data_IF_330309303091
#
_entry.id   IF_330309303091
#
_cell.length_a   1.000
_cell.length_b   1.000
_cell.length_c   1.000
_cell.angle_alpha   90.00
_cell.angle_beta   90.00
_cell.angle_gamma   90.00
#
_symmetry.space_group_name_H-M   'P 1'
#
loop_
_entity.id
_entity.type
_entity.pdbx_description
1 polymer ?
#
# COMPACT_ATOMS: atom_id res chain seq x y z
N UNK A 1 43.71 39.70 22.33
CA UNK A 1 43.29 38.14 22.22
C UNK A 1 42.18 37.12 21.96
N UNK A 2 41.91 36.73 20.73
CA UNK A 2 40.67 36.37 20.00
C UNK A 2 40.39 35.13 20.35
N UNK A 3 38.70 34.84 21.40
CA UNK A 3 38.70 33.48 21.45
C UNK A 3 38.30 33.11 20.25
N UNK A 4 38.65 31.59 20.08
CA UNK A 4 37.74 30.89 19.13
C UNK A 4 36.98 30.37 19.14
N UNK A 5 35.25 31.15 18.50
CA UNK A 5 34.30 30.40 18.30
C UNK A 5 34.43 28.65 17.89
N UNK A 6 34.28 27.90 19.38
CA UNK A 6 33.73 26.64 18.71
C UNK A 6 32.83 26.44 17.95
N UNK A 7 32.61 25.82 16.73
CA UNK A 7 31.33 25.19 15.98
C UNK A 7 30.39 24.28 17.07
N UNK A 8 29.53 24.55 17.35
CA UNK A 8 27.95 23.89 17.69
C UNK A 8 27.80 22.82 16.86
N UNK A 9 28.33 21.55 16.89
CA UNK A 9 27.45 20.42 16.29
C UNK A 9 26.30 20.32 17.05
N UNK A 10 25.27 20.63 16.00
CA UNK A 10 24.43 20.60 16.11
C UNK A 10 23.87 18.44 16.05
N UNK A 11 23.92 18.25 17.84
CA UNK A 11 23.38 16.60 17.07
C UNK A 11 22.20 16.01 16.95
N UNK A 12 21.50 16.99 16.50
CA UNK A 12 20.26 16.77 15.63
C UNK A 12 20.47 16.62 14.29
N UNK A 13 21.78 17.15 13.80
CA UNK A 13 21.90 16.70 12.49
C UNK A 13 22.70 15.12 12.02
N UNK A 14 23.62 14.92 13.61
CA UNK A 14 23.64 13.07 13.15
C UNK A 14 22.64 12.49 13.74
N UNK A 15 21.98 13.19 14.56
CA UNK A 15 20.34 12.06 14.62
C UNK A 15 19.99 12.11 13.52
N UNK A 16 19.53 12.83 12.78
CA UNK A 16 19.10 13.16 11.42
C UNK A 16 19.63 11.89 10.06
N UNK A 17 20.84 12.09 10.23
CA UNK A 17 21.41 11.23 9.66
C UNK A 17 21.51 9.70 9.43
N UNK A 18 21.40 9.17 10.98
CA UNK A 18 21.28 8.34 11.54
C UNK A 18 19.84 7.75 10.70
N UNK A 19 18.92 7.83 11.51
CA UNK A 19 17.43 7.92 11.02
C UNK A 19 17.36 7.66 9.36
N UNK A 20 17.79 8.57 8.84
CA UNK A 20 18.15 8.73 7.09
C UNK A 20 18.80 7.67 6.56
N UNK A 21 19.53 6.75 7.13
CA UNK A 21 20.56 5.76 6.74
C UNK A 21 19.86 4.50 7.46
N UNK A 22 19.33 4.43 8.18
CA UNK A 22 18.05 3.24 9.07
C UNK A 22 16.81 3.03 7.49
N UNK A 23 16.55 4.33 7.54
CA UNK A 23 15.59 4.41 6.15
C UNK A 23 15.84 3.69 4.79
N UNK A 24 17.02 4.72 4.66
CA UNK A 24 17.49 3.59 3.36
C UNK A 24 18.21 2.31 3.20
N UNK A 25 18.49 2.06 5.04
CA UNK A 25 18.64 0.30 4.90
C UNK A 25 17.17 -0.37 4.58
N UNK A 26 16.44 -0.24 5.19
CA UNK A 26 15.04 -0.28 4.89
C UNK A 26 14.72 -0.70 3.89
N UNK A 27 14.37 0.53 2.57
CA UNK A 27 14.28 0.26 1.63
C UNK A 27 15.38 -0.25 0.87
N UNK A 28 16.62 -0.69 1.33
CA UNK A 28 17.28 -1.69 0.39
C UNK A 28 16.58 -3.00 0.74
N UNK A 29 16.41 -3.76 2.07
CA UNK A 29 16.27 -4.79 2.32
C UNK A 29 15.14 -5.21 1.90
N UNK A 30 14.07 -4.42 1.61
CA UNK A 30 12.65 -4.56 1.33
C UNK A 30 12.65 -3.99 0.23
N UNK A 31 12.77 -4.71 -1.11
CA UNK A 31 12.08 -3.89 -2.56
C UNK A 31 10.62 -3.98 -3.03
N UNK A 32 9.80 -3.98 -2.10
CA UNK A 32 8.10 -4.38 -1.80
C UNK A 32 7.80 -3.55 -0.88
N UNK A 33 8.44 -2.79 -0.25
CA UNK A 33 7.73 -1.78 0.45
C UNK A 33 7.67 -0.17 0.23
N UNK A 34 6.25 -0.24 -0.24
CA UNK A 34 5.83 0.82 -0.58
C UNK A 34 5.52 1.55 0.66
N UNK A 35 6.62 3.16 0.93
CA UNK A 35 6.27 4.02 2.04
C UNK A 35 5.01 5.24 1.91
N UNK A 36 4.00 5.04 0.51
CA UNK A 36 3.26 5.78 0.03
C UNK A 36 2.30 6.07 1.34
N UNK A 37 1.06 4.92 1.40
CA UNK A 37 0.44 4.45 2.09
C UNK A 37 0.65 5.29 3.90
N UNK A 38 1.90 4.51 3.99
CA UNK A 38 2.14 4.62 5.77
C UNK A 38 2.22 6.60 5.61
N UNK A 39 2.84 7.64 4.39
CA UNK A 39 3.07 8.55 4.76
C UNK A 39 1.66 9.01 4.25
N UNK A 40 0.82 8.85 3.44
CA UNK A 40 -0.21 9.29 3.60
C UNK A 40 -1.59 9.03 4.72
N UNK A 41 -1.22 8.16 5.71
CA UNK A 41 -1.66 7.87 6.80
C UNK A 41 -1.57 8.81 7.92
N UNK A 42 0.00 8.67 7.86
CA UNK A 42 0.48 8.94 9.45
C UNK A 42 1.09 10.92 9.15
N UNK A 43 1.13 11.87 8.02
CA UNK A 43 1.37 13.03 8.14
C UNK A 43 0.71 13.69 8.89
N UNK A 44 -0.57 13.34 9.43
CA UNK A 44 -1.09 14.38 10.45
C UNK A 44 -0.96 14.25 11.47
N UNK A 45 -0.31 12.62 12.03
CA UNK A 45 0.06 13.13 13.13
C UNK A 45 1.90 13.69 13.39
N UNK A 46 2.56 13.58 11.95
CA UNK A 46 3.62 14.58 12.07
C UNK A 46 3.86 15.97 12.55
N UNK A 47 2.33 16.09 11.42
CA UNK A 47 2.35 17.38 11.77
C UNK A 47 1.75 18.02 13.59
N UNK A 48 1.04 17.50 14.04
CA UNK A 48 0.52 17.57 15.66
C UNK A 48 1.86 17.25 16.20
N UNK A 49 3.18 16.34 16.10
CA UNK A 49 4.09 16.06 16.95
C UNK A 49 5.25 16.86 16.72
N UNK A 50 5.09 18.10 15.43
CA UNK A 50 5.55 18.78 14.98
C UNK A 50 4.99 20.11 15.73
N UNK A 51 4.05 20.56 15.49
CA UNK A 51 3.42 21.52 16.12
C UNK A 51 3.52 20.95 17.92
N UNK A 52 3.49 20.46 18.42
CA UNK A 52 3.43 19.82 19.95
C UNK A 52 5.03 20.22 20.01
N UNK A 53 5.77 20.46 19.58
CA UNK A 53 7.77 20.41 19.60
C UNK A 53 7.84 21.56 19.52
N UNK A 54 7.24 22.38 18.56
CA UNK A 54 7.16 24.16 18.41
C UNK A 54 6.00 24.76 19.50
N UNK A 55 5.58 23.87 19.77
CA UNK A 55 4.65 24.88 21.59
C UNK A 55 5.38 24.45 22.95
N UNK A 56 6.20 23.46 22.95
CA UNK A 56 6.77 23.30 23.96
C UNK A 56 8.21 24.00 24.10
N UNK A 57 9.06 24.52 22.75
CA UNK A 57 9.59 25.09 22.93
C UNK A 57 9.22 26.95 22.70
N UNK A 58 8.06 27.17 22.06
CA UNK A 58 7.57 28.35 22.90
C UNK A 58 7.39 28.29 24.38
N UNK A 59 6.75 27.75 25.13
CA UNK A 59 6.31 27.65 26.47
C UNK A 59 7.45 27.88 27.25
N UNK A 60 8.35 26.98 26.63
CA UNK A 60 9.59 26.66 27.98
C UNK A 60 10.68 28.36 27.27
N UNK A 61 10.62 29.09 26.17
CA UNK A 61 11.32 30.08 25.59
C UNK A 61 10.50 31.02 26.53
N UNK A 62 9.24 31.14 27.08
CA UNK A 62 9.00 31.87 28.31
C UNK A 62 8.69 32.14 29.57
N UNK A 63 9.68 30.24 29.81
CA UNK A 63 9.67 30.40 31.46
C UNK A 63 11.28 31.01 31.73
N UNK A 64 12.16 30.57 31.12
CA UNK A 64 13.89 31.14 31.55
C UNK A 64 14.40 32.67 30.44
N UNK A 65 14.16 33.73 30.52
CA UNK A 65 14.80 34.76 29.65
C UNK A 65 16.20 34.60 30.27
N UNK A 66 17.24 34.09 31.59
CA UNK A 66 18.16 34.34 31.53
C UNK A 66 19.29 32.69 31.85
N UNK A 67 18.71 32.22 31.55
CA UNK A 67 19.45 30.87 31.68
C UNK A 67 20.11 30.21 30.40
N UNK A 68 21.48 30.72 29.69
CA UNK A 68 21.82 30.13 28.62
C UNK A 68 23.02 29.12 28.71
N UNK A 69 21.84 27.85 29.35
CA UNK A 69 22.64 26.76 29.35
C UNK A 69 21.48 25.41 28.54
N UNK A 70 21.88 25.14 27.52
CA UNK A 70 20.80 24.55 26.41
C UNK A 70 20.64 22.86 27.45
N UNK A 71 20.10 22.22 28.06
CA UNK A 71 19.51 21.02 28.72
C UNK A 71 19.64 20.07 27.30
N UNK A 72 20.28 19.15 27.84
CA UNK A 72 20.95 17.62 27.18
C UNK A 72 19.95 17.10 26.15
N UNK A 73 18.52 17.01 26.27
CA UNK A 73 17.48 16.20 25.59
C UNK A 73 16.71 17.58 25.30
N UNK A 74 17.27 17.71 23.94
CA UNK A 74 16.06 18.75 23.14
C UNK A 74 14.56 17.89 23.10
N UNK A 75 13.83 18.91 23.22
CA UNK A 75 12.16 18.26 22.30
C UNK A 75 12.26 18.01 21.46
N UNK A 76 13.29 17.88 20.15
CA UNK A 76 13.39 17.23 19.15
C UNK A 76 13.73 16.14 19.46
N UNK A 77 14.68 15.84 20.45
CA UNK A 77 15.38 14.37 20.90
C UNK A 77 13.62 13.03 20.66
N UNK A 78 13.07 13.84 21.89
CA UNK A 78 11.87 13.12 22.34
C UNK A 78 10.72 12.34 21.06
N UNK A 79 10.79 13.74 20.11
CA UNK A 79 9.93 14.05 19.27
C UNK A 79 10.89 12.52 18.25
N UNK A 80 12.07 12.93 17.69
CA UNK A 80 12.07 11.85 16.88
C UNK A 80 12.32 10.61 17.31
N UNK A 81 12.80 10.30 18.70
CA UNK A 81 12.62 8.69 19.47
C UNK A 81 10.77 8.32 19.26
N UNK A 82 9.86 9.74 19.35
CA UNK A 82 8.81 8.76 18.77
C UNK A 82 8.21 8.32 17.65
N UNK A 83 8.89 9.50 16.96
CA UNK A 83 8.90 8.85 15.80
C UNK A 83 9.29 7.81 14.93
N UNK A 84 10.47 7.33 15.81
CA UNK A 84 11.50 6.04 15.62
C UNK A 84 10.51 4.90 16.03
N UNK A 85 9.70 5.11 17.31
CA UNK A 85 8.98 4.01 17.57
C UNK A 85 7.91 3.65 16.50
N UNK A 86 7.36 5.12 16.51
CA UNK A 86 6.07 4.35 15.72
C UNK A 86 6.36 3.92 14.72
N UNK A 87 7.29 4.27 13.95
CA UNK A 87 8.49 3.55 12.34
C UNK A 87 8.44 2.35 12.37
N UNK A 88 8.93 1.88 13.50
CA UNK A 88 9.28 0.50 14.09
C UNK A 88 8.29 -0.34 14.43
N UNK A 89 7.21 0.41 15.00
CA UNK A 89 5.40 -0.26 15.19
C UNK A 89 4.70 -0.91 13.84
N UNK A 90 5.02 0.34 13.27
CA UNK A 90 4.39 0.35 11.69
C UNK A 90 5.41 -1.26 10.99
N UNK A 91 6.46 -0.95 11.29
CA UNK A 91 7.03 -2.15 10.33
C UNK A 91 7.26 -3.45 10.88
N UNK A 92 6.68 -3.37 12.41
CA UNK A 92 6.81 -4.54 12.84
C UNK A 92 5.36 -5.29 12.58
N UNK A 93 4.57 -4.42 12.54
CA UNK A 93 3.23 -4.53 12.00
C UNK A 93 2.67 -5.27 10.60
N UNK A 94 4.19 -5.55 10.03
CA UNK A 94 4.39 -5.88 8.58
C UNK A 94 3.34 -7.18 8.53
N UNK A 95 1.92 -7.01 8.58
CA UNK A 95 1.00 -7.56 7.55
C UNK A 95 0.74 -6.86 6.48
N UNK A 96 1.42 -5.72 5.85
CA UNK A 96 1.05 -4.95 4.54
C UNK A 96 0.41 -5.91 3.23
N UNK A 97 -0.69 -6.89 3.51
CA UNK A 97 -0.94 -7.56 2.64
C UNK A 97 -1.54 -6.90 1.90
N UNK A 98 -1.56 -7.09 0.42
CA UNK A 98 -1.89 -5.76 -0.54
C UNK A 98 -2.80 -4.85 -0.58
N UNK A 99 -3.00 -4.12 -0.96
CA UNK A 99 -3.77 -3.03 -1.25
C UNK A 99 -5.62 -3.55 -1.08
N UNK A 100 -6.24 -3.03 0.33
CA UNK A 100 -7.71 -3.59 0.00
C UNK A 100 -8.04 -3.15 -1.70
N UNK A 101 -8.49 -4.30 -2.43
CA UNK A 101 -9.22 -3.87 -3.14
C UNK A 101 -10.42 -3.87 -3.30
N UNK A 102 -10.74 -2.63 -2.91
CA UNK A 102 -12.32 -2.35 -2.98
C UNK A 102 -13.06 -2.52 -4.02
N UNK A 103 -13.56 -3.23 -4.22
CA UNK A 103 -14.32 -3.88 -5.90
C UNK A 103 -14.06 -4.76 -6.66
N UNK A 104 -12.37 -5.40 -6.58
CA UNK A 104 -12.24 -6.60 -7.48
C UNK A 104 -12.59 -7.55 -6.86
N UNK A 105 -13.59 -8.28 -7.72
CA UNK A 105 -14.34 -9.47 -7.10
C UNK A 105 -13.33 -10.61 -8.43
N UNK A 106 -13.15 -12.15 -8.03
CA UNK A 106 -12.50 -12.74 -8.72
C UNK A 106 -13.64 -13.76 -8.52
N UNK A 107 -13.72 -14.27 -9.67
CA UNK A 107 -14.81 -15.46 -9.89
C UNK A 107 -14.52 -16.53 -10.97
N UNK A 108 -14.27 -18.36 -10.56
CA UNK A 108 -13.60 -19.25 -11.44
C UNK A 108 -14.87 -19.85 -11.82
N UNK A 109 -14.58 -20.43 -13.19
CA UNK A 109 -16.33 -21.36 -13.97
C UNK A 109 -15.42 -22.30 -14.34
N UNK A 110 -15.78 -23.63 -14.22
CA UNK A 110 -15.56 -24.96 -14.93
C UNK A 110 -17.09 -25.01 -15.85
N UNK A 111 -16.84 -25.54 -16.73
CA UNK A 111 -17.85 -26.06 -17.91
C UNK A 111 -17.18 -27.58 -18.58
N UNK A 112 -18.17 -28.91 -18.19
CA UNK A 112 -17.77 -29.76 -19.21
C UNK A 112 -18.24 -29.87 -20.32
N UNK A 113 -17.73 -30.45 -21.17
CA UNK A 113 -18.03 -30.66 -22.65
C UNK A 113 -19.52 -31.09 -22.51
N UNK A 114 -20.07 -31.87 -21.57
CA UNK A 114 -21.25 -32.77 -21.60
C UNK A 114 -21.53 -33.23 -22.82
N UNK A 115 -20.29 -34.07 -23.46
CA UNK A 115 -20.88 -34.57 -24.96
C UNK A 115 -21.08 -34.04 -26.21
N UNK A 116 -21.03 -32.93 -26.16
CA UNK A 116 -20.60 -32.17 -26.76
C UNK A 116 -19.94 -32.32 -27.96
N UNK A 117 -20.10 -32.66 -29.61
CA UNK A 117 -18.61 -32.81 -30.46
C UNK A 117 -18.31 -31.48 -31.40
N UNK A 118 -18.59 -30.56 -31.23
CA UNK A 118 -18.75 -28.86 -31.64
C UNK A 118 -19.60 -28.45 -30.73
N UNK A 119 -18.60 -27.31 -30.43
CA UNK A 119 -18.70 -26.05 -29.74
C UNK A 119 -18.98 -24.45 -30.73
N UNK A 120 -20.13 -23.80 -30.19
CA UNK A 120 -20.26 -22.16 -30.74
C UNK A 120 -20.06 -21.12 -29.50
N UNK A 121 -19.00 -21.03 -29.46
CA UNK A 121 -18.90 -20.11 -28.35
C UNK A 121 -18.55 -18.70 -28.78
N UNK A 122 -19.64 -17.93 -27.55
CA UNK A 122 -20.13 -16.54 -28.19
C UNK A 122 -19.79 -15.43 -26.79
N UNK A 123 -18.81 -14.66 -27.06
CA UNK A 123 -18.28 -13.58 -25.67
C UNK A 123 -18.77 -12.49 -25.92
N UNK A 124 -19.06 -12.32 -25.18
CA UNK A 124 -19.82 -10.51 -25.21
C UNK A 124 -19.31 -9.51 -23.72
N UNK A 125 -17.98 -8.81 -23.98
CA UNK A 125 -17.33 -8.49 -23.01
C UNK A 125 -17.06 -6.99 -23.29
N UNK A 126 -16.95 -5.92 -22.53
CA UNK A 126 -17.28 -4.58 -22.76
C UNK A 126 -15.52 -4.24 -22.52
N UNK A 127 -15.05 -3.31 -21.69
CA UNK A 127 -13.70 -3.03 -22.25
C UNK A 127 -12.58 -4.10 -20.97
N UNK A 128 -11.42 -4.41 -21.34
CA UNK A 128 -10.62 -5.27 -20.76
C UNK A 128 -9.82 -6.31 -21.38
N UNK A 129 -8.70 -7.29 -21.39
CA UNK A 129 -8.07 -8.27 -21.70
C UNK A 129 -8.84 -9.36 -21.46
N UNK A 130 -8.61 -10.26 -22.98
CA UNK A 130 -8.96 -11.66 -23.12
C UNK A 130 -7.57 -12.18 -22.72
N UNK A 131 -7.15 -13.27 -22.25
CA UNK A 131 -6.53 -14.55 -22.47
C UNK A 131 -6.98 -15.79 -22.64
N UNK A 132 -6.70 -16.41 -23.69
CA UNK A 132 -7.26 -17.48 -24.37
C UNK A 132 -6.32 -18.63 -24.51
N UNK A 133 -5.89 -19.95 -23.78
CA UNK A 133 -5.57 -20.80 -23.91
C UNK A 133 -6.47 -21.96 -24.02
N UNK A 134 -5.78 -22.90 -24.41
CA UNK A 134 -6.17 -24.30 -24.68
C UNK A 134 -5.74 -25.30 -24.10
N UNK A 135 -5.70 -26.82 -24.03
CA UNK A 135 -5.30 -27.71 -23.43
C UNK A 135 -5.22 -28.19 -21.75
N UNK A 136 -6.90 -27.65 -21.92
CA UNK A 136 -7.47 -27.94 -20.42
C UNK A 136 -8.15 -29.02 -20.67
N UNK A 137 -8.71 -30.85 -19.69
CA UNK A 137 -10.08 -31.54 -20.41
C UNK A 137 -11.31 -31.05 -19.92
N UNK A 138 -10.91 -29.99 -19.59
CA UNK A 138 -13.25 -29.39 -19.58
C UNK A 138 -13.35 -28.89 -21.08
N UNK A 139 -14.75 -28.49 -20.70
CA UNK A 139 -14.71 -27.31 -22.00
C UNK A 139 -13.94 -26.06 -22.07
N UNK A 140 -14.78 -25.38 -20.87
CA UNK A 140 -14.31 -23.65 -20.07
C UNK A 140 -13.49 -23.90 -18.59
N UNK A 141 -12.91 -23.43 -18.91
CA UNK A 141 -11.70 -23.26 -17.13
C UNK A 141 -11.70 -21.12 -17.53
N UNK A 142 -12.47 -21.04 -16.89
CA UNK A 142 -12.24 -19.35 -17.37
C UNK A 142 -12.29 -18.97 -15.33
N UNK A 143 -11.47 -18.03 -15.26
CA UNK A 143 -11.49 -16.96 -13.97
C UNK A 143 -11.29 -15.62 -14.63
N UNK A 144 -12.38 -14.83 -13.76
CA UNK A 144 -13.03 -13.64 -13.78
C UNK A 144 -12.03 -12.70 -13.28
N UNK A 145 -11.79 -11.45 -13.14
CA UNK A 145 -11.26 -10.80 -12.49
C UNK A 145 -12.08 -9.34 -13.06
N UNK A 146 -12.64 -8.66 -12.28
CA UNK A 146 -13.94 -7.67 -12.60
C UNK A 146 -14.31 -6.90 -11.32
N UNK A 147 -14.44 -5.46 -11.36
CA UNK A 147 -14.45 -4.51 -10.39
C UNK A 147 -15.75 -4.81 -10.57
N UNK A 148 -16.51 -4.60 -9.19
CA UNK A 148 -18.10 -4.22 -8.95
C UNK A 148 -18.94 -3.11 -9.18
N UNK A 149 -18.37 -2.81 -10.13
CA UNK A 149 -19.19 -1.62 -11.39
C UNK A 149 -19.32 -1.95 -12.20
N UNK A 150 -18.74 -3.10 -12.83
CA UNK A 150 -18.71 -3.35 -14.39
C UNK A 150 -19.63 -4.62 -14.71
N UNK A 151 -20.40 -4.90 -13.38
CA UNK A 151 -21.53 -6.52 -13.48
C UNK A 151 -20.85 -7.34 -13.15
N UNK A 152 -21.43 -8.88 -12.96
CA UNK A 152 -20.99 -9.87 -12.72
C UNK A 152 -21.08 -10.73 -14.12
N UNK A 153 -20.34 -11.29 -14.18
CA UNK A 153 -19.91 -12.59 -15.61
C UNK A 153 -20.68 -13.42 -15.23
N UNK A 154 -21.74 -14.30 -16.42
CA UNK A 154 -22.81 -15.12 -16.95
C UNK A 154 -21.99 -15.63 -17.75
N UNK A 155 -22.26 -16.89 -17.45
CA UNK A 155 -21.74 -18.07 -17.85
C UNK A 155 -23.03 -18.67 -18.39
N UNK A 156 -23.11 -19.39 -19.38
CA UNK A 156 -24.92 -20.54 -19.77
C UNK A 156 -23.93 -21.00 -20.48
N UNK A 157 -24.25 -22.55 -20.80
CA UNK A 157 -24.12 -23.73 -21.43
C UNK A 157 -25.07 -24.74 -21.33
N UNK A 158 -25.79 -24.81 -22.86
CA UNK A 158 -26.14 -26.14 -23.12
C UNK A 158 -25.63 -26.66 -24.07
N UNK A 159 -26.04 -28.12 -24.37
CA UNK A 159 -25.67 -28.94 -25.27
C UNK A 159 -27.16 -29.08 -25.93
N UNK A 160 -27.70 -28.91 -27.51
CA UNK A 160 -28.59 -29.76 -28.35
C UNK A 160 -27.68 -30.06 -29.30
N UNK A 161 -28.34 -31.54 -30.23
CA UNK A 161 -27.94 -31.93 -31.50
C UNK A 161 -26.52 -32.41 -31.29
N UNK A 162 -25.65 -32.65 -30.21
CA UNK A 162 -24.57 -32.44 -30.06
C UNK A 162 -23.60 -31.51 -30.20
N UNK A 163 -23.95 -29.98 -30.37
CA UNK A 163 -23.76 -29.07 -30.63
C UNK A 163 -23.77 -28.35 -29.17
N UNK A 164 -22.61 -27.78 -28.71
CA UNK A 164 -22.28 -27.07 -27.12
C UNK A 164 -22.87 -25.50 -28.07
N UNK A 165 -23.61 -24.99 -27.00
CA UNK A 165 -24.05 -23.81 -26.77
C UNK A 165 -23.12 -22.93 -25.92
N UNK A 166 -21.86 -21.78 -25.70
CA UNK A 166 -21.41 -21.70 -24.68
C UNK A 166 -21.56 -20.00 -24.90
N UNK A 167 -22.04 -19.80 -23.71
CA UNK A 167 -22.50 -18.19 -23.95
C UNK A 167 -21.74 -17.24 -22.68
N UNK A 168 -20.77 -16.13 -22.87
CA UNK A 168 -20.57 -16.02 -22.01
C UNK A 168 -20.52 -14.11 -21.88
N UNK A 169 -21.25 -13.73 -21.29
CA UNK A 169 -21.71 -12.08 -20.82
C UNK A 169 -21.53 -11.40 -19.81
N UNK A 170 -21.25 -10.21 -19.96
CA UNK A 170 -20.52 -9.60 -19.13
C UNK A 170 -21.51 -8.15 -19.04
N UNK A 171 -22.35 -7.76 -18.67
CA UNK A 171 -23.65 -6.43 -18.89
C UNK A 171 -22.80 -4.65 -17.77
N UNK A 172 -22.73 -4.32 -18.13
CA UNK A 172 -22.34 -3.18 -17.14
C UNK A 172 -24.02 -2.83 -16.98
N UNK A 173 -24.35 -2.07 -15.65
CA UNK A 173 -25.21 -1.31 -14.87
C UNK A 173 -24.93 0.46 -15.89
#
# INVERSE_FOLDING_TARGET
>A
MPQTARPRRTIGGALFLIALGVVVLVFQLRPGFDPWPLVEHYWPLILIFLGFGKLFDYMRSRQHPDEAQPPRISGAAVAMLALLALFVAAAARGKYTGSPSWGMQDTASTVDLQGAKSVRAAMVIGAGQVHLSGGTPHLLEAEFRFNGNQGVPQVDYSVSGGVGDLQIRQESE
#
